data_IF_363062671741
#
_entry.id   IF_363062671741
#
_cell.length_a   1.000
_cell.length_b   1.000
_cell.length_c   1.000
_cell.angle_alpha   90.00
_cell.angle_beta   90.00
_cell.angle_gamma   90.00
#
_symmetry.space_group_name_H-M   'P 1'
#
loop_
_entity.id
_entity.type
_entity.pdbx_description
1 polymer ?
#
# COMPACT_ATOMS: atom_id res chain seq x y z
N UNK A 1 -24.54 -17.81 -25.40
CA UNK A 1 -23.83 -18.15 -23.78
C UNK A 1 -22.82 -17.96 -23.34
N UNK A 2 -23.25 -16.73 -22.56
CA UNK A 2 -21.78 -16.08 -22.64
C UNK A 2 -21.20 -16.48 -20.74
N UNK A 3 -19.85 -17.10 -20.63
CA UNK A 3 -19.29 -17.10 -19.87
C UNK A 3 -18.71 -15.85 -19.06
N UNK A 4 -19.72 -15.80 -17.63
CA UNK A 4 -19.84 -15.01 -16.61
C UNK A 4 -17.63 -15.34 -16.14
N UNK A 5 -17.07 -15.01 -16.40
CA UNK A 5 -15.36 -15.21 -15.55
C UNK A 5 -15.72 -14.56 -14.12
N UNK A 6 -15.93 -15.47 -13.27
CA UNK A 6 -16.37 -15.48 -11.56
C UNK A 6 -14.65 -15.57 -11.41
N UNK A 7 -13.89 -14.57 -12.23
CA UNK A 7 -12.31 -15.19 -11.79
C UNK A 7 -11.34 -13.93 -11.33
N UNK A 8 -12.06 -12.60 -11.64
CA UNK A 8 -11.42 -11.28 -11.10
C UNK A 8 -10.69 -10.46 -9.39
N UNK A 9 -11.68 -10.81 -8.83
CA UNK A 9 -11.35 -10.73 -7.49
C UNK A 9 -9.75 -11.67 -6.91
N UNK A 10 -9.90 -12.58 -6.82
CA UNK A 10 -9.09 -13.98 -6.11
C UNK A 10 -7.88 -13.76 -7.31
N UNK A 11 -7.80 -13.62 -8.22
CA UNK A 11 -6.44 -13.41 -9.21
C UNK A 11 -6.06 -11.88 -8.92
N UNK A 12 -6.41 -10.78 -8.46
CA UNK A 12 -6.02 -9.40 -8.29
C UNK A 12 -5.50 -9.39 -6.97
N UNK A 13 -6.14 -9.68 -5.26
CA UNK A 13 -5.77 -10.13 -4.19
C UNK A 13 -4.46 -10.97 -4.17
N UNK A 14 -4.20 -11.99 -5.33
CA UNK A 14 -3.08 -13.16 -5.03
C UNK A 14 -1.86 -12.20 -5.99
N UNK A 15 -2.05 -11.21 -6.85
CA UNK A 15 -1.15 -10.87 -7.40
C UNK A 15 -0.44 -9.60 -6.90
N UNK A 16 -1.39 -8.32 -5.32
CA UNK A 16 -1.23 -7.48 -4.72
C UNK A 16 -0.09 -8.34 -3.40
N UNK A 17 -0.78 -9.69 -3.20
CA UNK A 17 0.23 -10.57 -2.31
C UNK A 17 1.17 -10.65 -2.47
N UNK A 18 1.84 -10.77 -4.02
CA UNK A 18 2.89 -11.04 -4.63
C UNK A 18 3.26 -10.06 -4.59
N UNK A 19 3.04 -8.15 -4.53
CA UNK A 19 3.83 -7.19 -4.41
C UNK A 19 4.34 -7.33 -3.70
N UNK A 20 3.63 -7.35 -1.87
CA UNK A 20 3.67 -7.31 -0.67
C UNK A 20 4.77 -8.34 -0.56
N UNK A 21 4.89 -9.42 -1.22
CA UNK A 21 5.78 -10.69 -0.44
C UNK A 21 7.07 -10.35 -1.23
N UNK A 22 7.23 -9.31 -2.41
CA UNK A 22 8.69 -9.01 -2.55
C UNK A 22 8.78 -7.37 -2.75
N UNK A 23 7.92 -6.36 -2.01
CA UNK A 23 8.55 -5.44 -1.59
C UNK A 23 9.74 -5.17 -0.97
N UNK A 24 10.96 -4.18 -1.28
CA UNK A 24 12.08 -4.13 -1.31
C UNK A 24 13.05 -4.47 -2.17
N UNK A 25 13.02 -5.08 -2.79
CA UNK A 25 13.57 -6.29 -4.24
C UNK A 25 13.86 -5.30 -5.33
N UNK A 26 15.40 -5.27 -5.69
CA UNK A 26 15.31 -4.80 -6.57
C UNK A 26 15.05 -5.13 -8.26
N UNK A 27 15.37 -7.22 -8.30
CA UNK A 27 14.84 -7.75 -9.17
C UNK A 27 13.38 -8.20 -9.77
N UNK A 28 12.91 -7.46 -8.50
CA UNK A 28 11.11 -8.20 -9.16
C UNK A 28 10.28 -7.08 -9.76
N UNK A 29 10.57 -5.73 -10.53
CA UNK A 29 9.59 -5.59 -11.70
C UNK A 29 8.63 -4.71 -10.80
N UNK A 30 8.83 -4.43 -9.63
CA UNK A 30 7.13 -4.04 -8.40
C UNK A 30 6.43 -3.14 -9.62
N UNK A 31 7.15 -1.68 -10.30
CA UNK A 31 6.76 -0.80 -10.60
C UNK A 31 5.93 -1.23 -11.86
N UNK A 32 6.36 -1.86 -12.26
CA UNK A 32 5.51 -2.34 -14.11
C UNK A 32 4.65 -3.52 -13.69
N UNK A 33 4.52 -4.51 -12.66
CA UNK A 33 3.82 -5.16 -12.43
C UNK A 33 2.30 -4.38 -11.78
N UNK A 34 3.08 -3.17 -10.97
CA UNK A 34 2.09 -2.35 -10.55
C UNK A 34 1.29 -1.61 -11.59
N UNK A 35 1.78 -1.70 -12.53
CA UNK A 35 0.63 -0.55 -13.37
C UNK A 35 0.18 -1.68 -14.03
N UNK A 36 0.67 -2.67 -14.36
CA UNK A 36 -0.46 -3.34 -15.36
C UNK A 36 -1.47 -3.72 -14.17
N UNK A 37 -1.54 -4.42 -13.37
CA UNK A 37 -2.35 -4.51 -12.49
C UNK A 37 -3.49 -2.91 -11.80
N UNK A 38 -2.50 -1.77 -12.04
CA UNK A 38 -3.73 -0.98 -11.90
C UNK A 38 -4.31 -0.21 -13.12
N UNK A 39 -3.73 -1.11 -14.18
CA UNK A 39 -4.60 -0.67 -15.36
C UNK A 39 -6.08 -1.77 -15.32
N UNK A 40 -5.75 -2.72 -15.07
CA UNK A 40 -6.86 -3.97 -14.80
C UNK A 40 -7.55 -3.33 -13.76
N UNK A 41 -7.13 -3.12 -12.43
CA UNK A 41 -7.99 -2.62 -11.59
C UNK A 41 -9.26 -1.69 -12.01
N UNK A 42 -8.52 -0.18 -12.62
CA UNK A 42 -9.21 0.30 -13.63
C UNK A 42 -10.12 0.12 -14.14
N UNK A 43 -10.16 -1.03 -15.18
CA UNK A 43 -11.18 -1.42 -15.83
C UNK A 43 -12.36 -2.38 -15.13
N UNK A 44 -11.75 -2.61 -14.34
CA UNK A 44 -12.84 -3.08 -13.08
C UNK A 44 -14.18 -2.66 -12.34
N UNK A 45 -13.20 -1.31 -12.18
CA UNK A 45 -14.02 -0.11 -11.39
C UNK A 45 -13.47 -0.08 -9.79
N UNK A 46 -13.27 -0.72 -9.38
CA UNK A 46 -13.03 -1.83 -7.94
C UNK A 46 -12.17 -0.76 -7.11
N UNK A 47 -12.57 0.44 -6.38
CA UNK A 47 -12.03 1.24 -5.92
C UNK A 47 -11.26 0.96 -4.55
N UNK A 48 -11.29 -0.86 -3.98
CA UNK A 48 -11.22 -1.25 -2.83
C UNK A 48 -9.45 -1.66 -3.45
N UNK A 49 -9.62 -2.47 -4.57
CA UNK A 49 -8.04 -3.02 -4.82
C UNK A 49 -7.34 -2.21 -5.15
N UNK A 50 -7.78 -0.74 -5.90
CA UNK A 50 -6.80 0.31 -6.28
C UNK A 50 -6.26 0.95 -5.29
N UNK A 51 -7.14 1.18 -3.78
CA UNK A 51 -7.04 1.34 -2.56
C UNK A 51 -5.62 0.51 -1.67
N UNK A 52 -5.68 -0.49 -2.26
CA UNK A 52 -4.87 -2.38 -1.67
C UNK A 52 -3.79 -2.29 -2.39
N UNK A 53 -3.27 -1.68 -3.93
CA UNK A 53 -2.30 -1.98 -4.40
C UNK A 53 -1.53 -0.69 -4.34
N UNK A 54 -2.09 0.52 -3.70
CA UNK A 54 -1.54 1.63 -2.96
C UNK A 54 -0.85 1.47 -1.64
N UNK A 55 -1.49 0.86 -0.86
CA UNK A 55 -1.13 0.61 0.65
C UNK A 55 0.22 -0.78 -0.16
N UNK A 56 -0.37 -1.26 -0.63
CA UNK A 56 1.41 -2.11 -1.26
C UNK A 56 2.25 -1.52 -1.55
N UNK A 57 2.24 -0.41 -2.05
CA UNK A 57 3.27 0.34 -3.39
C UNK A 57 3.89 1.74 -1.63
N UNK A 58 3.44 1.88 -0.86
CA UNK A 58 3.85 2.52 0.13
C UNK A 58 5.03 1.61 0.54
N UNK A 59 4.46 0.64 1.12
CA UNK A 59 5.11 -0.44 1.94
C UNK A 59 6.01 -0.76 1.11
N UNK A 60 6.44 -1.41 -0.50
CA UNK A 60 7.20 -1.11 -1.05
C UNK A 60 8.68 -0.02 -1.24
N UNK A 61 7.94 0.86 -1.03
CA UNK A 61 8.67 2.25 -1.41
C UNK A 61 9.01 2.76 0.19
N UNK A 62 8.51 2.28 1.18
CA UNK A 62 9.25 2.55 2.66
C UNK A 62 9.91 1.81 2.94
N UNK A 63 10.03 0.36 2.43
CA UNK A 63 11.25 -0.60 2.71
C UNK A 63 12.35 -0.65 1.88
N UNK A 64 12.45 0.40 0.74
CA UNK A 64 13.80 1.45 -0.33
C UNK A 64 13.69 2.50 0.07
N UNK A 65 12.98 2.91 1.51
CA UNK A 65 13.32 4.39 1.90
C UNK A 65 13.01 5.67 0.80
N UNK A 66 12.15 5.39 0.06
CA UNK A 66 11.81 6.43 -0.81
C UNK A 66 10.91 6.93 -0.01
N UNK A 67 11.11 8.02 0.82
CA UNK A 67 10.15 8.94 1.36
C UNK A 67 9.33 9.38 0.34
N UNK A 68 9.72 10.39 -1.24
CA UNK A 68 9.16 10.93 -1.63
C UNK A 68 8.25 9.89 -2.17
N UNK A 69 8.25 8.91 -2.89
CA UNK A 69 7.11 8.03 -3.79
C UNK A 69 6.59 7.73 -2.41
N UNK A 70 6.72 7.29 -0.95
CA UNK A 70 5.52 7.12 0.21
C UNK A 70 4.95 8.61 0.20
N UNK A 71 5.36 9.17 -0.16
CA UNK A 71 4.50 10.99 0.32
C UNK A 71 3.34 10.97 -1.11
N UNK A 72 3.94 10.76 -2.14
CA UNK A 72 3.12 11.08 -3.17
C UNK A 72 2.04 9.73 -3.86
N UNK A 73 1.98 8.43 -2.71
CA UNK A 73 1.43 7.36 -2.53
C UNK A 73 0.11 7.94 -1.29
N UNK A 74 0.17 8.53 -0.48
CA UNK A 74 -0.21 9.15 0.80
C UNK A 74 -1.08 9.75 0.13
N UNK A 75 -0.35 11.26 -0.91
CA UNK A 75 -1.02 11.66 -1.72
C UNK A 75 -2.61 11.51 -2.30
N UNK A 76 -2.01 10.01 -3.70
CA UNK A 76 -3.42 9.47 -4.22
C UNK A 76 -4.23 8.83 -2.88
N UNK A 77 -3.92 7.95 -1.86
CA UNK A 77 -4.72 7.80 -1.18
C UNK A 77 -5.54 8.59 -0.55
N UNK A 78 -5.63 9.41 0.11
CA UNK A 78 -6.16 11.02 0.53
C UNK A 78 -7.16 10.72 -0.51
N UNK A 79 -6.38 11.45 -1.75
CA UNK A 79 -7.47 11.82 -2.99
C UNK A 79 -8.83 10.77 -3.17
N UNK A 80 -8.13 9.57 -3.23
CA UNK A 80 -9.02 8.58 -3.45
C UNK A 80 -9.93 8.13 -2.77
N UNK A 81 -9.76 8.91 -1.28
CA UNK A 81 -10.63 8.34 -0.02
C UNK A 81 -11.42 9.63 0.51
N UNK A 82 -11.57 10.91 -0.69
CA UNK A 82 -12.03 12.36 0.25
C UNK A 82 -13.30 11.77 0.69
N UNK A 83 -14.13 11.14 0.40
CA UNK A 83 -15.57 10.41 0.92
C UNK A 83 -15.45 10.12 2.44
N UNK A 84 -14.33 9.74 3.17
CA UNK A 84 -13.86 9.16 4.32
C UNK A 84 -13.74 7.66 4.68
N UNK A 85 -14.07 6.80 3.54
CA UNK A 85 -13.62 5.56 3.54
C UNK A 85 -12.61 5.29 3.12
N UNK A 86 -12.07 4.29 3.86
CA UNK A 86 -10.87 4.09 3.91
C UNK A 86 -9.49 5.19 3.66
N UNK A 87 -9.54 6.18 4.47
CA UNK A 87 -8.68 7.34 4.83
C UNK A 87 -7.77 7.17 5.75
N UNK A 88 -8.04 6.07 6.93
CA UNK A 88 -6.81 5.40 7.34
C UNK A 88 -5.91 4.56 6.27
N UNK A 89 -6.09 4.40 5.52
CA UNK A 89 -4.83 3.66 4.27
C UNK A 89 -4.06 4.60 4.41
N UNK A 90 -4.00 6.26 4.31
CA UNK A 90 -2.73 7.22 3.99
C UNK A 90 -2.21 7.56 5.23
N UNK A 91 -2.95 7.29 6.42
CA UNK A 91 -1.87 7.30 7.97
C UNK A 91 -1.58 6.05 8.10
N UNK A 92 -1.91 4.98 7.66
CA UNK A 92 -1.32 3.45 7.99
C UNK A 92 0.03 3.91 6.90
N UNK A 93 0.18 4.69 5.54
CA UNK A 93 1.26 4.26 4.70
C UNK A 93 2.05 5.37 5.09
N UNK A 94 1.51 6.81 6.08
CA UNK A 94 2.75 7.64 7.03
C UNK A 94 3.47 6.91 7.88
N UNK A 95 2.87 6.36 8.89
CA UNK A 95 3.05 5.16 10.00
C UNK A 95 4.47 3.90 9.34
N UNK A 96 4.20 3.56 8.10
CA UNK A 96 5.09 2.83 7.45
C UNK A 96 6.58 3.32 7.13
N UNK A 97 6.41 4.80 6.76
CA UNK A 97 7.73 5.79 6.03
C UNK A 97 8.42 6.66 7.91
N UNK A 98 7.71 6.33 8.93
CA UNK A 98 7.71 7.41 9.61
C UNK A 98 7.33 8.73 9.29
N UNK A 99 6.55 9.50 8.57
CA UNK A 99 6.66 10.29 8.02
C UNK A 99 5.17 11.39 8.74
N UNK A 100 5.37 12.47 8.63
CA UNK A 100 3.89 13.12 9.56
C UNK A 100 2.61 13.26 9.21
N UNK A 101 2.00 12.85 9.84
CA UNK A 101 0.47 13.22 9.29
C UNK A 101 -0.39 14.21 9.25
N UNK A 102 0.20 15.09 8.63
CA UNK A 102 -0.69 16.00 8.81
C UNK A 102 -1.92 16.69 8.38
N UNK A 103 -2.54 15.75 7.87
CA UNK A 103 -4.01 15.17 7.80
C UNK A 103 -4.89 13.96 8.23
N UNK A 104 -4.03 13.10 9.36
CA UNK A 104 -4.63 12.64 9.71
C UNK A 104 -6.25 12.02 9.46
N UNK A 105 -6.82 10.70 9.51
CA UNK A 105 -8.18 10.47 9.15
C UNK A 105 -8.67 10.38 10.67
N UNK A 106 -9.97 10.77 10.56
CA UNK A 106 -10.80 10.00 11.97
C UNK A 106 -10.81 9.02 12.45
N UNK A 107 -10.23 8.01 11.91
CA UNK A 107 -9.65 6.49 12.60
C UNK A 107 -9.73 6.43 13.80
N UNK A 108 -10.18 6.07 14.82
CA UNK A 108 -9.65 5.31 15.91
C UNK A 108 -9.11 4.19 15.86
N UNK A 109 -7.72 4.15 16.66
CA UNK A 109 -7.08 2.73 16.54
C UNK A 109 -7.35 2.37 18.04
N UNK A 110 -7.01 0.86 17.90
CA UNK A 110 -7.92 -0.14 18.71
C UNK A 110 -6.60 0.10 20.28
N UNK A 111 -5.47 -0.07 19.82
CA UNK A 111 -4.29 0.19 20.59
C UNK A 111 -3.60 1.48 21.14
N UNK A 112 -4.08 2.50 20.61
CA UNK A 112 -3.48 4.00 20.16
C UNK A 112 -2.88 4.61 18.98
N UNK A 113 -2.82 5.53 18.67
CA UNK A 113 -1.97 5.54 17.11
C UNK A 113 -0.45 5.39 17.96
N UNK A 114 -0.25 5.81 18.57
CA UNK A 114 1.69 5.81 18.63
C UNK A 114 1.81 3.88 18.86
N UNK A 115 1.56 3.37 19.29
CA UNK A 115 1.57 2.00 19.28
C UNK A 115 1.33 1.00 17.39
N UNK A 116 0.25 1.87 17.50
CA UNK A 116 -0.06 1.01 15.55
C UNK A 116 0.94 1.93 14.94
N UNK A 117 1.47 2.96 15.21
CA UNK A 117 3.01 3.74 14.01
C UNK A 117 3.95 2.65 14.31
N UNK A 118 4.11 2.42 15.48
CA UNK A 118 5.42 1.72 15.74
C UNK A 118 5.01 0.54 15.38
N UNK A 119 4.14 -0.55 15.13
CA UNK A 119 4.18 -1.49 15.01
C UNK A 119 4.04 -1.42 13.26
N UNK A 120 3.67 -0.62 12.67
CA UNK A 120 3.61 -0.32 11.17
C UNK A 120 4.97 -0.55 10.36
N UNK A 121 5.71 0.77 11.25
CA UNK A 121 7.06 1.16 11.13
C UNK A 121 8.04 -0.39 11.24
N UNK A 122 7.85 -1.17 12.48
CA UNK A 122 8.77 -2.03 12.45
C UNK A 122 8.35 -3.06 11.75
N UNK A 123 7.51 -3.53 10.83
CA UNK A 123 7.26 -4.45 10.11
C UNK A 123 8.15 -3.93 8.93
N UNK A 124 8.22 -2.35 8.49
CA UNK A 124 9.21 -2.24 6.96
C UNK A 124 10.63 -2.49 7.91
N UNK A 125 11.05 -2.13 9.15
CA UNK A 125 12.16 -2.39 9.47
C UNK A 125 12.82 -3.54 9.12
N UNK A 126 11.82 -4.35 9.65
CA UNK A 126 12.15 -5.94 10.01
C UNK A 126 12.34 -6.44 8.25
N UNK A 127 11.75 -5.44 7.42
CA UNK A 127 11.25 -6.04 6.17
C UNK A 127 13.21 -5.67 5.85
N UNK A 128 13.32 -4.39 5.34
CA UNK A 128 15.00 -4.13 5.49
C UNK A 128 15.91 -4.62 6.37
N UNK A 129 15.88 -5.37 7.35
CA UNK A 129 16.95 -5.86 8.37
C UNK A 129 16.76 -7.20 7.02
N UNK A 130 15.90 -7.81 6.97
CA UNK A 130 15.70 -9.24 6.02
C UNK A 130 16.57 -9.29 4.77
N UNK A 131 16.34 -8.12 3.60
CA UNK A 131 16.67 -7.91 2.75
C UNK A 131 18.07 -7.27 2.76
N UNK A 132 18.80 -7.00 3.74
CA UNK A 132 20.02 -6.30 4.40
C UNK A 132 20.08 -4.66 3.66
N UNK A 133 18.99 -4.09 3.52
CA UNK A 133 18.80 -2.67 3.09
C UNK A 133 19.29 -1.82 4.33
N UNK A 134 19.96 -1.34 4.20
CA UNK A 134 20.43 -0.26 5.18
C UNK A 134 19.70 0.75 5.72
N UNK A 135 19.27 1.42 6.76
CA UNK A 135 18.20 2.36 7.45
C UNK A 135 18.01 3.88 6.71
#
# INVERSE_FOLDING_TARGET
MRRRRAGGTGTRSTRIAALIRDAGRDDADIDDRAQVLRADILTSGLTYAELTLDLALAFHHAVRGTDVLVAATIARLRENTRSGNYAYYSDIAAFMGDLPTTMSSSARWDDSEPATRERWHALVTARRHRLGIPR
#
